data_IF_286007391203
#
_entry.id   IF_286007391203
#
_cell.length_a   1.000
_cell.length_b   1.000
_cell.length_c   1.000
_cell.angle_alpha   90.00
_cell.angle_beta   90.00
_cell.angle_gamma   90.00
#
_symmetry.space_group_name_H-M   'P 1'
#
loop_
_entity.id
_entity.type
_entity.pdbx_description
1 polymer ?
#
# COMPACT_ATOMS: atom_id res chain seq x y z
N UNK A 1 39.06 3.42 -0.72
CA UNK A 1 38.62 3.34 -2.49
C UNK A 1 37.35 3.83 -2.57
N UNK A 2 36.48 5.11 -3.32
CA UNK A 2 34.93 4.86 -3.77
C UNK A 2 34.42 4.16 -4.22
N UNK A 3 33.70 2.99 -3.74
CA UNK A 3 33.47 2.87 -4.91
C UNK A 3 32.61 3.29 -5.94
N UNK A 4 32.17 2.87 -7.21
CA UNK A 4 31.57 3.50 -8.45
C UNK A 4 30.07 3.10 -8.03
N UNK A 5 29.38 4.27 -8.58
CA UNK A 5 27.83 4.61 -8.24
C UNK A 5 27.11 4.07 -9.66
N UNK A 6 25.86 3.30 -9.41
CA UNK A 6 25.11 3.67 -10.63
C UNK A 6 24.64 4.70 -10.50
N UNK A 7 25.07 5.08 -12.37
CA UNK A 7 23.92 6.43 -13.07
C UNK A 7 22.80 6.32 -13.58
N UNK A 8 22.44 4.95 -13.46
CA UNK A 8 21.43 4.51 -14.30
C UNK A 8 20.77 3.17 -13.66
N UNK A 9 19.38 4.32 -12.78
CA UNK A 9 18.49 3.12 -11.99
C UNK A 9 17.16 3.31 -12.26
N UNK A 10 16.26 2.03 -12.58
CA UNK A 10 14.70 2.28 -12.60
C UNK A 10 14.29 1.04 -11.15
N UNK A 11 13.13 1.96 -10.71
CA UNK A 11 12.83 1.12 -9.36
C UNK A 11 11.49 0.90 -9.60
N UNK A 12 10.76 -0.41 -9.27
CA UNK A 12 10.01 -0.76 -8.84
C UNK A 12 9.26 -1.03 -7.25
N UNK A 13 8.21 -1.45 -6.96
CA UNK A 13 7.16 -2.16 -5.85
C UNK A 13 8.57 -3.63 -5.46
N UNK A 14 8.59 -4.22 -6.81
CA UNK A 14 9.52 -5.67 -6.37
C UNK A 14 11.39 -5.29 -6.64
N UNK A 15 11.49 -4.50 -7.59
CA UNK A 15 12.43 -5.03 -8.07
C UNK A 15 13.60 -3.38 -8.01
N UNK A 16 14.68 -3.27 -7.17
CA UNK A 16 15.70 -2.62 -8.18
C UNK A 16 16.80 -2.71 -9.01
N UNK A 17 16.54 -2.19 -10.44
CA UNK A 17 17.39 -1.99 -11.78
C UNK A 17 18.47 -1.23 -11.55
N UNK A 18 19.45 -1.49 -11.92
CA UNK A 18 20.78 -0.68 -11.84
C UNK A 18 21.94 -1.24 -13.15
N UNK A 19 22.37 -0.36 -13.90
CA UNK A 19 23.62 -0.37 -14.43
C UNK A 19 24.67 -1.12 -14.16
N UNK A 20 25.59 -1.47 -14.24
CA UNK A 20 26.73 -2.01 -13.47
C UNK A 20 28.12 -0.51 -14.41
N UNK A 21 28.32 0.46 -13.55
CA UNK A 21 28.77 1.42 -13.88
C UNK A 21 30.49 0.91 -14.70
N UNK A 22 30.84 -0.63 -14.63
CA UNK A 22 32.34 -1.11 -15.03
C UNK A 22 31.82 -2.05 -16.22
N UNK A 23 30.79 -2.45 -16.37
CA UNK A 23 30.58 -3.93 -18.21
C UNK A 23 28.97 -2.90 -18.58
N UNK A 24 28.17 -1.85 -17.84
CA UNK A 24 27.20 -1.45 -18.30
C UNK A 24 26.16 -2.85 -18.45
N UNK A 25 26.20 -3.75 -18.10
CA UNK A 25 25.57 -4.27 -17.32
C UNK A 25 24.17 -4.42 -17.02
N UNK A 26 23.03 -4.91 -17.14
CA UNK A 26 21.76 -4.18 -16.67
C UNK A 26 20.97 -5.26 -15.61
N UNK A 27 21.43 -4.74 -14.31
CA UNK A 27 21.21 -6.07 -13.04
C UNK A 27 19.77 -5.60 -12.52
N UNK A 28 19.20 -6.89 -12.50
CA UNK A 28 17.81 -6.69 -12.12
C UNK A 28 17.94 -7.08 -10.13
N UNK A 29 17.54 -6.27 -9.57
CA UNK A 29 17.96 -7.08 -8.20
C UNK A 29 16.67 -6.95 -7.63
N UNK A 30 16.19 -8.30 -6.71
CA UNK A 30 14.68 -8.32 -6.07
C UNK A 30 14.99 -7.87 -4.66
N UNK A 31 14.04 -6.84 -4.31
CA UNK A 31 14.14 -6.55 -2.81
C UNK A 31 14.43 -7.33 -1.67
N UNK A 32 13.13 -8.45 -1.77
CA UNK A 32 13.16 -9.48 -0.98
C UNK A 32 14.66 -10.18 -0.75
N UNK A 33 15.11 -11.25 -2.07
CA UNK A 33 15.78 -12.08 -2.12
C UNK A 33 16.89 -11.74 -2.33
N UNK A 34 17.50 -11.09 -3.14
CA UNK A 34 18.70 -10.21 -3.48
C UNK A 34 19.53 -8.92 -2.07
N UNK A 35 18.49 -7.99 -1.88
CA UNK A 35 18.83 -6.98 -1.94
C UNK A 35 18.44 -7.26 0.20
N UNK A 36 17.52 -8.24 0.48
CA UNK A 36 17.13 -8.60 1.68
C UNK A 36 16.70 -7.04 2.53
N UNK A 37 15.87 -6.18 1.47
CA UNK A 37 15.06 -5.26 2.47
C UNK A 37 14.13 -4.67 1.67
N UNK A 38 12.86 -3.71 2.32
CA UNK A 38 11.88 -3.57 1.31
C UNK A 38 12.18 -2.16 1.90
N UNK A 39 12.90 -1.65 2.55
CA UNK A 39 13.41 0.16 2.52
C UNK A 39 13.74 0.89 1.35
N UNK A 40 13.13 1.91 1.43
CA UNK A 40 14.37 2.75 0.54
C UNK A 40 15.56 2.49 -0.08
N UNK A 41 16.49 2.44 -0.92
CA UNK A 41 17.84 2.57 -0.81
C UNK A 41 18.59 3.83 -1.32
N UNK A 42 19.19 3.96 -0.09
CA UNK A 42 20.02 5.18 -0.21
C UNK A 42 21.60 5.00 0.03
N UNK A 43 22.17 4.57 -0.98
CA UNK A 43 23.59 4.27 -1.00
C UNK A 43 23.71 2.67 -0.44
N UNK A 44 23.39 1.48 -1.20
CA UNK A 44 23.73 0.11 -0.88
C UNK A 44 24.91 -0.38 -2.11
N UNK A 45 26.02 -1.37 -1.21
CA UNK A 45 26.95 -1.78 -2.09
C UNK A 45 26.15 -3.40 -2.51
N UNK A 46 26.10 -3.65 -4.00
CA UNK A 46 25.80 -4.25 -4.42
C UNK A 46 26.99 -5.01 -5.12
N UNK A 47 26.54 -6.27 -5.98
CA UNK A 47 27.43 -7.17 -6.87
C UNK A 47 26.94 -7.45 -8.33
N UNK A 48 27.78 -6.96 -9.63
CA UNK A 48 27.11 -6.97 -10.54
C UNK A 48 26.89 -8.56 -10.90
N UNK A 49 26.01 -9.34 -11.95
CA UNK A 49 25.75 -10.42 -11.68
C UNK A 49 26.47 -11.34 -13.14
N UNK A 50 27.24 -10.10 -14.12
CA UNK A 50 27.52 -10.19 -15.26
C UNK A 50 29.38 -9.89 -15.10
N UNK A 51 30.44 -9.62 -14.19
CA UNK A 51 31.50 -8.71 -13.96
C UNK A 51 31.71 -9.32 -12.68
N UNK A 52 30.86 -9.75 -11.77
CA UNK A 52 31.22 -9.85 -10.37
C UNK A 52 31.97 -8.32 -9.78
N UNK A 53 32.05 -7.37 -10.16
CA UNK A 53 32.71 -6.09 -9.62
C UNK A 53 31.66 -6.06 -8.85
N UNK A 54 32.16 -5.20 -7.51
CA UNK A 54 31.30 -4.09 -6.77
C UNK A 54 30.65 -2.97 -7.16
N UNK A 55 29.39 -2.35 -7.31
CA UNK A 55 28.92 -0.96 -7.26
C UNK A 55 28.06 -0.47 -6.23
N UNK A 56 27.96 0.89 -6.27
CA UNK A 56 26.98 1.04 -5.66
C UNK A 56 25.50 1.63 -5.77
N UNK A 57 24.44 1.42 -5.26
CA UNK A 57 22.98 1.72 -5.93
C UNK A 57 22.24 2.58 -5.11
N UNK A 58 21.60 3.74 -5.51
CA UNK A 58 20.92 4.36 -4.51
C UNK A 58 19.82 5.13 -5.61
N UNK A 59 18.93 6.42 -5.01
CA UNK A 59 18.04 6.87 -5.64
C UNK A 59 16.61 6.48 -5.72
N UNK A 60 16.02 5.71 -4.72
CA UNK A 60 14.81 5.07 -4.26
C UNK A 60 13.98 6.01 -3.78
N UNK A 61 12.78 5.66 -4.17
CA UNK A 61 11.61 6.58 -3.96
C UNK A 61 11.67 6.88 -2.15
N UNK A 62 10.74 7.30 -1.47
CA UNK A 62 10.26 7.54 -0.67
C UNK A 62 8.80 7.02 0.32
N UNK A 63 7.92 6.64 -1.12
CA UNK A 63 7.00 6.62 -1.15
C UNK A 63 6.49 5.26 -0.36
N UNK A 64 4.91 5.71 0.26
CA UNK A 64 4.11 3.95 0.69
C UNK A 64 4.10 3.17 -0.12
N UNK A 65 3.93 1.84 -0.22
CA UNK A 65 4.06 0.55 -0.99
C UNK A 65 2.56 0.89 -1.34
N UNK A 66 1.65 1.21 -0.96
CA UNK A 66 0.25 1.44 -2.58
C UNK A 66 0.30 2.30 -3.30
N UNK A 67 1.81 3.27 -3.14
CA UNK A 67 2.00 4.43 -4.17
C UNK A 67 2.89 4.14 -5.02
N UNK A 68 3.55 2.89 -4.67
CA UNK A 68 4.74 2.76 -5.41
C UNK A 68 4.19 1.10 -6.64
N UNK A 69 2.72 0.69 -5.98
CA UNK A 69 2.17 -0.33 -6.66
C UNK A 69 1.33 0.81 -7.47
N UNK A 70 1.19 1.63 -7.34
CA UNK A 70 0.31 2.44 -8.31
C UNK A 70 0.96 3.07 -9.01
N UNK A 71 1.91 3.66 -9.05
CA UNK A 71 2.71 4.26 -9.98
C UNK A 71 3.26 3.46 -10.90
N UNK A 72 4.01 2.08 -10.62
CA UNK A 72 4.04 0.65 -11.65
C UNK A 72 2.80 0.88 -12.51
N UNK A 73 1.57 1.27 -12.53
CA UNK A 73 0.60 1.04 -13.11
C UNK A 73 0.33 2.55 -14.91
N UNK A 74 1.52 2.86 -14.69
CA UNK A 74 1.52 4.53 -15.53
C UNK A 74 2.53 3.14 -16.78
N UNK A 75 3.34 2.39 -16.32
CA UNK A 75 4.45 1.71 -17.41
C UNK A 75 3.52 0.35 -17.62
N UNK A 76 2.52 -0.08 -16.69
CA UNK A 76 1.99 -0.89 -17.29
C UNK A 76 1.00 -1.00 -18.15
N UNK A 77 0.57 0.66 -18.52
CA UNK A 77 -0.27 1.19 -19.86
C UNK A 77 0.13 1.09 -21.05
N UNK A 78 1.46 2.07 -20.78
CA UNK A 78 2.21 1.93 -22.18
C UNK A 78 3.23 0.99 -22.86
N UNK A 79 3.30 -0.28 -21.69
CA UNK A 79 3.78 -1.64 -22.40
C UNK A 79 2.26 -2.14 -22.91
N UNK A 80 0.88 -2.04 -22.88
CA UNK A 80 -0.11 -2.32 -22.94
C UNK A 80 -0.44 -3.59 -22.06
N UNK A 81 -0.03 -3.86 -20.95
CA UNK A 81 -0.27 -4.17 -19.61
C UNK A 81 -1.27 -4.74 -18.60
N UNK A 82 -2.86 -4.18 -19.82
CA UNK A 82 -3.91 -3.78 -18.77
C UNK A 82 -3.88 -4.83 -17.66
N UNK A 83 -4.37 -6.25 -17.88
CA UNK A 83 -4.65 -7.34 -16.89
C UNK A 83 -3.89 -6.87 -15.65
N UNK A 84 -2.28 -6.81 -15.83
CA UNK A 84 -1.51 -6.35 -15.05
C UNK A 84 -2.17 -4.99 -13.71
N UNK A 85 -2.30 -4.18 -14.67
CA UNK A 85 -2.95 -2.51 -14.18
C UNK A 85 -3.88 -2.89 -13.33
N UNK A 86 -4.58 -3.33 -13.95
CA UNK A 86 -5.90 -3.79 -13.15
C UNK A 86 -6.13 -4.34 -11.92
N UNK A 87 -4.87 -5.50 -11.77
CA UNK A 87 -4.69 -6.40 -11.03
C UNK A 87 -3.84 -5.26 -9.88
N UNK A 88 -2.82 -4.49 -10.27
CA UNK A 88 -2.37 -3.30 -9.68
C UNK A 88 -2.81 -2.52 -8.58
N UNK A 89 -3.71 -1.68 -9.21
CA UNK A 89 -4.58 -0.79 -9.09
C UNK A 89 -5.43 -1.45 -7.70
N UNK A 90 -5.93 -2.52 -8.18
CA UNK A 90 -6.81 -3.25 -6.70
C UNK A 90 -6.54 -3.40 -5.79
N UNK A 91 -5.42 -3.99 -6.05
CA UNK A 91 -3.96 -4.14 -4.59
C UNK A 91 -3.37 -2.87 -4.51
N UNK A 92 -3.20 -2.02 -4.71
CA UNK A 92 -2.97 -0.39 -4.55
C UNK A 92 -3.84 -0.05 -3.50
N UNK A 93 -5.35 -0.32 -3.64
CA UNK A 93 -6.40 0.40 -2.66
C UNK A 93 -6.49 -0.73 -1.55
N UNK A 94 -6.05 -2.26 -1.49
CA UNK A 94 -6.27 -2.92 -0.77
C UNK A 94 -5.33 -2.72 0.23
N UNK A 95 -4.19 -2.25 -0.30
CA UNK A 95 -2.58 -1.56 0.46
C UNK A 95 -3.22 -0.66 1.35
N UNK A 96 -3.55 0.37 0.87
CA UNK A 96 -4.34 1.32 0.78
C UNK A 96 -5.26 1.40 2.82
N UNK A 97 -6.37 0.48 2.16
CA UNK A 97 -7.28 0.48 3.19
C UNK A 97 -6.89 -0.51 4.57
N UNK A 98 -5.81 -1.19 4.38
CA UNK A 98 -4.89 -1.82 5.54
C UNK A 98 -4.11 -0.61 6.07
N UNK A 99 -3.36 0.26 5.44
CA UNK A 99 -2.54 1.14 5.97
C UNK A 99 -3.70 2.03 7.06
N UNK A 100 -5.07 2.89 6.10
CA UNK A 100 -5.59 3.23 7.09
C UNK A 100 -5.60 2.73 7.86
N UNK A 101 -6.29 1.62 8.32
CA UNK A 101 -6.64 0.45 9.53
C UNK A 101 -5.05 0.71 10.62
N UNK A 102 -4.05 0.53 10.13
CA UNK A 102 -2.82 0.64 11.27
C UNK A 102 -2.98 2.11 11.55
N UNK A 103 -3.03 3.25 10.57
CA UNK A 103 -3.01 4.30 11.08
C UNK A 103 -3.75 5.14 12.17
N UNK A 104 -5.24 4.37 11.99
CA UNK A 104 -5.96 4.71 13.11
C UNK A 104 -5.72 3.66 14.68
N UNK A 105 -5.44 2.37 14.21
CA UNK A 105 -5.29 1.51 15.58
C UNK A 105 -3.55 1.21 16.32
N UNK A 106 -2.60 1.85 15.44
CA UNK A 106 -1.81 1.97 15.59
C UNK A 106 -0.87 3.36 16.29
N UNK A 107 -0.36 3.89 14.76
CA UNK A 107 0.45 4.89 14.98
C UNK A 107 -0.38 6.08 15.53
N UNK A 108 -1.70 6.29 15.29
CA UNK A 108 -2.45 7.45 15.95
C UNK A 108 -2.12 7.22 17.68
N UNK A 109 -2.24 5.63 18.35
CA UNK A 109 -2.08 5.81 19.68
C UNK A 109 -0.46 5.87 19.79
N UNK A 110 -0.03 5.47 18.81
CA UNK A 110 1.89 6.22 19.04
C UNK A 110 2.05 7.30 19.25
N UNK A 111 1.21 8.50 18.26
CA UNK A 111 1.60 9.72 18.54
C UNK A 111 0.56 10.13 19.12
N UNK A 112 -0.31 9.61 19.93
CA UNK A 112 -0.78 10.55 20.88
C UNK A 112 0.07 10.24 22.67
N UNK A 113 1.05 9.03 22.17
CA UNK A 113 2.21 8.52 23.58
C UNK A 113 1.20 7.75 24.31
N UNK A 114 -0.16 6.86 24.25
CA UNK A 114 -0.88 6.12 24.18
C UNK A 114 0.21 4.76 24.26
N UNK A 115 0.76 4.43 23.19
CA UNK A 115 1.56 3.24 23.12
C UNK A 115 2.80 3.85 22.70
N UNK A 116 4.40 3.57 23.21
CA UNK A 116 5.28 3.79 23.35
C UNK A 116 6.77 2.68 23.20
N UNK A 117 6.31 1.39 23.64
CA UNK A 117 7.40 0.82 23.78
C UNK A 117 6.76 -0.13 22.39
N UNK A 118 8.25 -0.78 21.94
CA UNK A 118 8.47 -1.79 21.23
C UNK A 118 7.17 -2.95 20.84
N UNK A 119 7.00 -3.44 22.60
CA UNK A 119 6.08 -4.59 22.79
C UNK A 119 4.56 -4.41 22.21
N UNK A 120 4.24 -3.18 22.60
CA UNK A 120 3.15 -2.49 22.36
C UNK A 120 2.67 -2.59 21.09
N UNK A 121 3.83 -1.61 20.11
CA UNK A 121 3.56 -1.93 19.08
C UNK A 121 3.77 -3.27 18.24
N UNK A 122 5.00 -4.15 18.52
CA UNK A 122 4.70 -5.42 18.09
C UNK A 122 3.53 -5.95 18.03
N UNK A 123 2.97 -5.78 19.46
CA UNK A 123 1.27 -6.90 19.56
C UNK A 123 0.38 -6.25 19.17
N UNK A 124 0.16 -4.49 18.61
CA UNK A 124 -0.54 -4.29 17.75
C UNK A 124 -0.76 -4.71 16.37
N UNK A 125 0.66 -4.55 16.04
CA UNK A 125 1.44 -5.23 14.21
C UNK A 125 0.29 -6.74 13.74
N UNK A 126 1.28 -7.36 15.52
CA UNK A 126 0.94 -9.03 15.29
C UNK A 126 -0.80 -9.07 15.29
N UNK A 127 -1.51 -8.23 16.16
CA UNK A 127 -2.97 -8.42 16.19
C UNK A 127 -3.41 -8.11 15.06
N UNK A 128 -2.85 -7.27 14.32
CA UNK A 128 -3.72 -6.39 13.13
C UNK A 128 -3.39 -7.49 11.49
N UNK A 129 -2.34 -7.68 11.67
CA UNK A 129 -1.56 -8.87 10.40
C UNK A 129 -2.04 -10.25 10.31
N UNK A 130 -2.40 -11.07 12.01
CA UNK A 130 -2.85 -12.17 12.02
C UNK A 130 -4.63 -12.03 10.87
N UNK A 131 -5.42 -10.88 11.41
CA UNK A 131 -6.58 -10.82 10.96
C UNK A 131 -6.69 -10.39 9.68
N UNK A 132 -5.66 -9.40 9.10
CA UNK A 132 -5.94 -8.64 7.86
C UNK A 132 -5.62 -9.97 6.65
N UNK A 133 -4.77 -10.98 6.64
CA UNK A 133 -3.72 -11.76 5.86
C UNK A 133 -4.89 -12.60 4.74
N UNK A 134 -6.38 -12.55 5.67
CA UNK A 134 -7.26 -13.13 4.80
C UNK A 134 -8.16 -12.35 4.50
N UNK A 135 -8.25 -11.45 4.69
CA UNK A 135 -9.18 -9.85 4.00
C UNK A 135 -8.97 -9.37 2.38
N UNK A 136 -9.68 -9.39 2.04
CA UNK A 136 -9.37 -8.49 0.29
C UNK A 136 -10.21 -7.69 0.37
N UNK A 137 -10.37 -6.45 -0.94
CA UNK A 137 -10.87 -5.33 -0.48
C UNK A 137 -11.82 -5.47 0.43
N UNK A 138 -13.10 -6.24 0.03
CA UNK A 138 -14.59 -5.68 0.68
C UNK A 138 -14.77 -5.60 1.84
N UNK A 139 -13.63 -6.84 2.74
CA UNK A 139 -13.63 -6.87 3.97
C UNK A 139 -12.54 -5.73 4.23
N UNK A 140 -11.73 -5.62 3.74
CA UNK A 140 -10.86 -3.96 4.59
C UNK A 140 -11.95 -2.70 4.41
N UNK A 141 -12.74 -2.26 3.59
CA UNK A 141 -13.61 -1.53 2.73
C UNK A 141 -14.26 -1.37 3.95
N UNK A 142 -15.27 -2.58 4.45
CA UNK A 142 -16.03 -2.43 5.75
C UNK A 142 -15.60 -2.21 6.91
N UNK A 143 -13.79 -2.65 7.10
CA UNK A 143 -13.58 -2.34 8.57
C UNK A 143 -13.03 -0.92 8.64
N UNK A 144 -12.60 -0.39 7.11
CA UNK A 144 -12.15 1.60 6.85
C UNK A 144 -13.20 2.09 6.97
N UNK A 145 -14.41 1.64 6.61
CA UNK A 145 -16.07 2.23 6.92
C UNK A 145 -16.14 2.28 8.52
N UNK A 146 -16.26 1.44 8.93
CA UNK A 146 -16.93 1.34 10.58
C UNK A 146 -15.46 1.93 11.61
N UNK A 147 -14.11 2.29 11.53
CA UNK A 147 -13.18 3.21 11.76
C UNK A 147 -13.44 4.68 11.73
N UNK A 148 -13.67 4.94 10.05
CA UNK A 148 -13.58 6.56 10.18
C UNK A 148 -15.21 6.95 10.12
N UNK A 149 -16.40 6.29 9.74
CA UNK A 149 -17.58 7.25 10.15
C UNK A 149 -17.94 7.14 11.16
N UNK A 150 -17.84 5.84 12.33
CA UNK A 150 -18.44 5.91 13.59
C UNK A 150 -17.23 6.91 14.42
N UNK A 151 -16.55 7.58 13.65
CA UNK A 151 -14.97 8.26 14.26
C UNK A 151 -14.74 7.74 15.32
N UNK A 152 -14.36 6.78 15.36
CA UNK A 152 -13.76 5.40 16.90
C UNK A 152 -12.57 5.98 17.18
N UNK A 153 -12.44 6.70 18.22
CA UNK A 153 -10.91 7.60 19.02
C UNK A 153 -10.58 5.96 19.71
N UNK A 154 -9.50 5.27 19.64
CA UNK A 154 -8.79 4.43 20.37
C UNK A 154 -8.14 5.14 21.71
N UNK A 155 -8.77 4.86 23.00
CA UNK A 155 -7.77 5.93 23.93
C UNK A 155 -7.09 5.06 24.70
N UNK A 156 -6.58 3.73 24.45
CA UNK A 156 -6.11 2.65 25.29
C UNK A 156 -5.81 1.42 24.11
N UNK A 157 -4.47 0.76 24.16
CA UNK A 157 -4.34 -0.54 23.83
C UNK A 157 -5.24 -1.33 24.14
N UNK A 158 -5.96 -1.55 25.11
CA UNK A 158 -6.89 -2.85 25.19
C UNK A 158 -7.85 -2.38 24.37
N UNK A 159 -8.51 -0.91 23.79
CA UNK A 159 -9.42 -0.62 22.95
C UNK A 159 -9.14 -0.86 21.49
N UNK A 160 -8.03 -0.79 21.02
CA UNK A 160 -7.46 -1.25 19.69
C UNK A 160 -7.72 -2.76 19.98
N UNK A 161 -7.38 -3.42 20.88
CA UNK A 161 -7.17 -5.14 20.80
C UNK A 161 -8.29 -5.79 21.07
N UNK A 162 -9.33 -5.01 21.98
CA UNK A 162 -10.96 -5.89 21.33
C UNK A 162 -11.59 -5.03 20.24
N UNK A 163 -11.49 -4.19 19.60
CA UNK A 163 -11.54 -3.84 18.53
C UNK A 163 -11.09 -4.92 17.07
N UNK A 164 -9.63 -5.06 17.36
CA UNK A 164 -9.40 -5.90 16.41
C UNK A 164 -9.79 -7.45 16.38
N UNK A 165 -10.07 -7.82 18.18
CA UNK A 165 -10.75 -8.82 17.76
C UNK A 165 -12.06 -9.25 16.85
N UNK A 166 -12.63 -8.06 16.78
CA UNK A 166 -14.26 -8.24 16.06
C UNK A 166 -14.15 -7.70 14.87
N UNK A 167 -12.91 -7.44 14.27
CA UNK A 167 -12.64 -7.39 12.73
C UNK A 167 -13.43 -8.19 11.69
N UNK A 168 -13.77 -9.91 12.42
CA UNK A 168 -14.53 -10.99 11.45
C UNK A 168 -16.34 -10.31 11.45
N UNK A 169 -16.46 -9.58 12.27
CA UNK A 169 -18.10 -9.32 12.08
C UNK A 169 -18.08 -7.77 11.73
N UNK A 170 -16.95 -7.04 11.51
CA UNK A 170 -16.95 -5.72 10.95
C UNK A 170 -16.65 -6.11 9.95
N UNK A 171 -15.80 -6.55 9.14
CA UNK A 171 -15.37 -6.89 8.00
C UNK A 171 -16.55 -7.18 6.95
N UNK A 172 -17.86 -8.04 7.45
CA UNK A 172 -19.23 -8.40 6.78
C UNK A 172 -19.99 -7.34 6.96
N UNK A 173 -20.32 -5.73 7.57
CA UNK A 173 -20.66 -4.99 7.21
C UNK A 173 -20.30 -4.02 6.75
N UNK A 174 -21.23 -3.81 5.53
CA UNK A 174 -20.72 -2.16 4.92
C UNK A 174 -22.22 -1.20 5.07
N UNK A 175 -21.59 -0.15 5.55
CA UNK A 175 -22.76 1.14 5.52
C UNK A 175 -23.79 1.33 4.80
N UNK A 176 -24.57 1.68 5.03
CA UNK A 176 -25.70 2.27 4.05
C UNK A 176 -25.36 3.58 3.59
N UNK A 177 -26.24 4.33 2.51
CA UNK A 177 -25.64 5.55 1.60
C UNK A 177 -25.96 6.15 2.87
N UNK A 178 -26.93 6.36 3.80
CA UNK A 178 -27.51 7.32 4.82
C UNK A 178 -26.06 7.60 6.12
N UNK A 179 -25.73 6.23 6.42
CA UNK A 179 -24.67 6.48 7.41
C UNK A 179 -23.34 7.38 6.66
N UNK A 180 -23.37 7.30 5.67
CA UNK A 180 -22.21 8.36 4.50
C UNK A 180 -22.91 9.81 4.44
N UNK A 181 -23.69 9.93 4.31
CA UNK A 181 -24.15 11.19 3.77
C UNK A 181 -24.84 12.47 5.60
N UNK A 182 -24.32 11.36 6.53
CA UNK A 182 -24.53 12.35 7.68
C UNK A 182 -23.17 12.75 8.12
N UNK A 183 -22.13 12.21 7.57
CA UNK A 183 -20.81 12.17 7.82
C UNK A 183 -20.66 13.56 7.85
N UNK A 184 -20.42 15.03 8.64
CA UNK A 184 -20.04 16.13 8.93
C UNK A 184 -19.20 16.74 7.63
N UNK A 185 -17.92 15.99 7.18
CA UNK A 185 -17.28 16.36 6.08
C UNK A 185 -17.57 15.96 4.60
N UNK A 186 -18.48 17.15 3.83
CA UNK A 186 -18.76 16.80 2.29
C UNK A 186 -17.88 16.74 1.44
N UNK A 187 -16.62 16.85 1.76
CA UNK A 187 -15.74 16.59 0.46
C UNK A 187 -15.50 14.77 0.89
N UNK A 188 -15.17 14.68 2.10
CA UNK A 188 -15.00 13.18 2.71
C UNK A 188 -16.43 12.38 2.41
N UNK A 189 -18.20 12.90 2.45
CA UNK A 189 -18.87 12.16 1.93
C UNK A 189 -18.84 11.76 0.97
N UNK A 190 -17.68 12.74 -0.45
CA UNK A 190 -18.26 12.59 -1.68
C UNK A 190 -17.23 11.08 -2.67
N UNK A 191 -15.79 11.10 -1.51
CA UNK A 191 -15.07 10.10 -1.25
C UNK A 191 -15.28 9.11 -0.85
N UNK A 192 -15.99 8.90 0.14
CA UNK A 192 -16.30 7.47 0.88
C UNK A 192 -17.53 7.07 0.10
N UNK A 193 -18.41 7.98 -1.29
CA UNK A 193 -19.19 7.52 -2.17
C UNK A 193 -18.61 6.98 -3.09
N UNK A 194 -17.87 7.80 -3.21
CA UNK A 194 -17.14 6.67 -4.66
C UNK A 194 -15.67 5.38 -3.94
N UNK A 195 -15.04 5.50 -2.83
CA UNK A 195 -15.05 3.85 -2.78
C UNK A 195 -15.90 3.05 -2.44
N UNK A 196 -17.07 3.39 -1.69
CA UNK A 196 -18.17 2.49 -1.80
C UNK A 196 -18.87 2.19 -2.69
N UNK A 197 -18.59 2.54 -4.00
CA UNK A 197 -19.23 2.39 -5.33
C UNK A 197 -18.21 2.06 -6.62
N UNK A 198 -17.07 2.23 -5.96
CA UNK A 198 -16.15 1.50 -6.97
C UNK A 198 -16.14 0.06 -7.60
N UNK A 199 -16.38 -0.31 -8.48
CA UNK A 199 -16.44 -1.92 -8.85
C UNK A 199 -14.80 -2.25 -9.22
N UNK A 200 -13.30 -1.54 -8.71
CA UNK A 200 -12.47 -2.49 -9.41
C UNK A 200 -12.04 -3.77 -8.50
N UNK A 201 -12.72 -4.11 -7.43
CA UNK A 201 -12.62 -5.48 -7.38
C UNK A 201 -13.60 -6.38 -8.08
N UNK A 202 -14.54 -6.12 -8.16
CA UNK A 202 -15.83 -6.65 -9.90
C UNK A 202 -15.02 -6.85 -10.90
N UNK A 203 -14.01 -6.29 -11.29
CA UNK A 203 -13.05 -6.24 -12.79
C UNK A 203 -11.72 -6.52 -12.58
N UNK A 204 -10.92 -6.76 -11.36
CA UNK A 204 -10.13 -7.48 -10.49
C UNK A 204 -10.81 -9.26 -10.85
N UNK A 205 -11.70 -9.55 -10.60
CA UNK A 205 -12.41 -11.31 -10.25
C UNK A 205 -12.61 -11.32 -12.07
N UNK A 206 -13.29 -10.24 -12.48
CA UNK A 206 -13.02 -10.49 -14.30
C UNK A 206 -11.59 -11.22 -14.75
N UNK A 207 -10.39 -10.17 -14.26
CA UNK A 207 -9.69 -10.85 -14.98
C UNK A 207 -8.62 -11.90 -14.73
N UNK A 208 -8.80 -11.93 -13.89
CA UNK A 208 -8.39 -13.13 -12.68
C UNK A 208 -8.98 -14.63 -13.07
N UNK A 209 -10.57 -14.29 -13.17
CA UNK A 209 -11.34 -15.62 -13.04
C UNK A 209 -11.98 -15.99 -14.43
N UNK A 210 -12.47 -14.72 -14.88
CA UNK A 210 -13.20 -15.05 -16.45
C UNK A 210 -12.76 -15.46 -17.09
N UNK A 211 -12.34 -16.21 -18.43
CA UNK A 211 -12.69 -16.80 -19.24
C UNK A 211 -11.78 -16.11 -20.32
N UNK A 212 -10.50 -15.54 -19.66
CA UNK A 212 -9.39 -14.68 -20.43
C UNK A 212 -10.15 -13.37 -21.09
N UNK A 213 -10.89 -12.62 -19.80
CA UNK A 213 -11.82 -11.22 -19.81
C UNK A 213 -10.06 -10.15 -20.25
N UNK A 214 -10.11 -9.41 -21.30
CA UNK A 214 -9.10 -8.50 -21.64
C UNK A 214 -9.69 -6.90 -21.89
N UNK A 215 -9.05 -6.30 -20.29
CA UNK A 215 -9.42 -4.85 -20.42
C UNK A 215 -8.90 -3.97 -21.58
N UNK A 216 -9.92 -2.65 -22.05
CA UNK A 216 -9.65 -1.34 -23.18
C UNK A 216 -8.52 -0.94 -22.01
N UNK A 217 -7.96 -0.10 -22.99
CA UNK A 217 -7.10 0.90 -22.58
C UNK A 217 -7.91 2.31 -21.99
N UNK A 218 -9.31 2.19 -22.65
CA UNK A 218 -10.16 3.10 -21.90
C UNK A 218 -10.54 2.46 -20.59
N UNK A 219 -11.23 1.31 -20.41
CA UNK A 219 -11.60 0.98 -18.86
C UNK A 219 -10.11 0.98 -17.68
N UNK A 220 -9.09 0.72 -17.94
CA UNK A 220 -8.12 0.86 -17.63
C UNK A 220 -7.50 2.64 -17.19
N UNK A 221 -8.04 3.33 -18.01
CA UNK A 221 -7.69 5.19 -17.89
C UNK A 221 -8.45 5.16 -16.46
N UNK A 222 -10.13 5.14 -17.25
CA UNK A 222 -11.23 5.28 -16.29
C UNK A 222 -11.13 4.84 -14.84
N UNK A 223 -10.24 3.51 -14.65
CA UNK A 223 -9.92 2.78 -13.36
C UNK A 223 -9.16 3.65 -12.31
N UNK A 224 -7.74 4.18 -13.19
CA UNK A 224 -7.02 4.34 -12.49
C UNK A 224 -7.18 5.67 -12.48
N UNK A 225 -8.15 6.58 -13.13
CA UNK A 225 -8.17 8.16 -12.58
C UNK A 225 -9.30 8.14 -11.02
N UNK A 226 -10.07 6.75 -11.53
CA UNK A 226 -11.19 6.44 -9.83
C UNK A 226 -10.16 5.97 -8.75
N UNK A 227 -9.32 5.46 -9.19
CA UNK A 227 -8.16 4.90 -7.82
C UNK A 227 -7.02 5.69 -7.44
N UNK A 228 -7.15 6.87 -8.39
CA UNK A 228 -6.06 8.22 -8.37
C UNK A 228 -7.01 8.93 -6.83
N UNK A 229 -7.99 9.05 -7.59
CA UNK A 229 -8.91 9.94 -6.56
C UNK A 229 -8.98 9.09 -5.29
N UNK A 230 -9.56 8.28 -5.33
CA UNK A 230 -9.71 6.91 -3.97
C UNK A 230 -8.46 7.18 -3.11
N UNK A 231 -7.24 6.73 -4.12
CA UNK A 231 -6.09 6.85 -3.14
C UNK A 231 -5.89 8.32 -2.23
N UNK A 232 -5.21 9.22 -3.55
CA UNK A 232 -4.89 10.61 -3.07
C UNK A 232 -5.73 11.38 -2.38
N UNK A 233 -6.75 11.49 -2.98
CA UNK A 233 -7.56 12.62 -2.24
C UNK A 233 -8.03 12.02 -1.00
N UNK A 234 -8.49 10.85 -0.84
CA UNK A 234 -8.73 10.30 0.71
C UNK A 234 -7.59 10.25 1.64
N UNK A 235 -6.40 10.06 1.30
CA UNK A 235 -5.06 10.24 2.11
C UNK A 235 -5.03 11.72 2.62
N UNK A 236 -5.28 12.94 1.91
CA UNK A 236 -5.36 13.94 1.68
C UNK A 236 -6.15 14.83 3.09
N UNK A 237 -7.74 14.44 2.52
CA UNK A 237 -8.85 14.19 3.07
C UNK A 237 -8.82 14.10 4.46
N UNK A 238 -8.09 12.52 4.34
CA UNK A 238 -8.25 11.87 6.44
C UNK A 238 -6.64 12.15 6.93
N UNK A 239 -5.99 13.38 6.03
CA UNK A 239 -4.61 13.95 6.71
C UNK A 239 -3.55 13.04 7.25
N UNK A 240 -3.94 11.49 6.21
CA UNK A 240 -2.95 10.31 6.71
C UNK A 240 -1.68 10.54 6.56
N UNK A 241 -0.69 10.76 7.72
CA UNK A 241 0.61 11.22 7.32
C UNK A 241 1.60 9.90 7.21
N UNK A 242 2.58 9.79 6.03
CA UNK A 242 3.10 8.40 5.74
C UNK A 242 4.12 8.10 7.53
N UNK A 243 4.24 7.24 7.82
CA UNK A 243 5.08 6.81 8.54
C UNK A 243 5.85 5.85 7.79
N UNK A 244 7.08 5.61 7.77
CA UNK A 244 8.02 4.88 7.32
C UNK A 244 7.99 3.66 8.72
N UNK A 245 7.35 2.30 8.23
CA UNK A 245 7.62 1.21 8.92
C UNK A 245 9.09 0.88 9.28
N UNK A 246 9.52 1.14 10.91
CA UNK A 246 10.51 0.24 11.34
C UNK A 246 10.24 -0.82 11.70
N UNK A 247 10.46 -2.29 10.69
CA UNK A 247 10.36 -3.32 10.94
C UNK A 247 11.56 -4.12 11.90
N UNK A 248 12.37 -3.23 11.90
CA UNK A 248 14.02 -3.39 12.46
C UNK A 248 14.88 -2.77 13.26
N UNK A 249 14.03 -1.85 13.71
CA UNK A 249 13.98 -1.03 15.04
C UNK A 249 14.18 -1.48 16.25
N UNK A 250 13.44 -2.87 16.28
CA UNK A 250 12.97 -3.56 17.20
C UNK A 250 13.03 -5.30 17.46
N UNK A 251 14.27 -5.76 16.53
CA UNK A 251 14.96 -6.69 16.51
C UNK A 251 16.33 -6.46 17.00
#
# INVERSE_FOLDING_TARGET
MSIPLSQKTEKNYENFIARCPICDHRNIFNRCSDLKTFKPIDFKKVECFNCHKSFGINGDDISPPYEYVYRECHKLIIEKHYINCIINLSQSIEMFLAYCIYDRLLWELFRKGIINSTDDVNLLIGGIDHKIKNYSFSSLRNIFFDIYLNRKSFNSKSDALAYIKNFHLLSKKLPSDNDICIYPDKNLITLFMNLKKTKINELRNKVIHKYGYRPSFQEVENVMEETERILFDLKKELKIKYIYYFKEYFT
#
